data_IF_808099527461
#
_entry.id   IF_808099527461
#
_cell.length_a   1.000
_cell.length_b   1.000
_cell.length_c   1.000
_cell.angle_alpha   90.00
_cell.angle_beta   90.00
_cell.angle_gamma   90.00
#
_symmetry.space_group_name_H-M   'P 1'
#
loop_
_entity.id
_entity.type
_entity.pdbx_description
1 polymer ?
#
# COMPACT_ATOMS: atom_id res chain seq x y z
N UNK A 1 -10.33 -12.31 30.77
CA UNK A 1 -9.06 -11.26 30.94
C UNK A 1 -7.58 -11.68 30.46
N UNK A 2 -7.51 -11.84 29.08
CA UNK A 2 -6.06 -12.66 28.86
C UNK A 2 -5.35 -11.08 28.25
N UNK A 3 -4.47 -11.08 29.48
CA UNK A 3 -2.99 -10.13 28.53
C UNK A 3 -2.61 -11.16 27.72
N UNK A 4 -2.81 -10.67 26.35
CA UNK A 4 -1.95 -11.14 25.38
C UNK A 4 -0.90 -10.16 25.16
N UNK A 5 0.46 -10.71 25.66
CA UNK A 5 1.78 -10.22 25.82
C UNK A 5 1.90 -9.91 24.15
N UNK A 6 1.51 -8.78 23.56
CA UNK A 6 1.45 -7.92 22.56
C UNK A 6 3.23 -8.01 22.58
N UNK A 7 3.72 -8.70 21.63
CA UNK A 7 5.03 -8.93 21.28
C UNK A 7 5.48 -7.78 21.16
N UNK A 8 6.55 -6.54 21.42
CA UNK A 8 6.72 -5.48 20.64
C UNK A 8 7.35 -5.85 19.41
N UNK A 9 6.50 -5.55 17.75
CA UNK A 9 7.29 -5.42 17.03
C UNK A 9 7.21 -4.35 16.37
N UNK A 10 8.57 -4.17 16.08
CA UNK A 10 8.88 -2.70 15.58
C UNK A 10 9.66 -3.41 13.83
N UNK A 11 8.76 -2.88 12.54
CA UNK A 11 9.20 -3.14 11.45
C UNK A 11 10.47 -2.65 10.94
N UNK A 12 11.65 -2.03 11.45
CA UNK A 12 12.53 -1.64 11.45
C UNK A 12 13.18 -1.30 12.12
N UNK A 13 13.58 -2.01 13.37
CA UNK A 13 14.45 -2.23 14.42
C UNK A 13 15.52 -1.13 14.69
N UNK A 14 16.09 -1.08 13.26
CA UNK A 14 17.31 -0.55 13.40
C UNK A 14 17.30 1.21 13.09
N UNK A 15 16.20 1.93 12.71
CA UNK A 15 15.44 2.99 12.47
C UNK A 15 15.15 3.54 13.43
N UNK A 16 15.17 5.02 14.05
CA UNK A 16 13.81 5.47 14.84
C UNK A 16 12.82 6.26 14.09
N UNK A 17 11.68 6.43 14.74
CA UNK A 17 10.28 7.24 13.92
C UNK A 17 10.76 8.87 14.37
N UNK A 18 10.86 9.16 12.84
CA UNK A 18 11.23 10.37 12.37
C UNK A 18 10.23 11.96 13.36
N UNK A 19 10.87 12.37 14.14
CA UNK A 19 10.24 13.58 15.21
C UNK A 19 9.12 14.08 14.26
N UNK A 20 9.49 14.61 13.17
CA UNK A 20 8.41 15.53 12.20
C UNK A 20 8.05 14.72 10.74
N UNK A 21 6.76 14.60 10.41
CA UNK A 21 7.01 13.90 8.97
C UNK A 21 7.26 14.44 7.63
N UNK A 22 7.67 12.83 6.92
CA UNK A 22 8.70 12.90 6.00
C UNK A 22 7.97 13.51 4.29
N UNK A 23 7.84 14.62 4.48
CA UNK A 23 6.66 15.48 3.34
C UNK A 23 7.82 15.19 2.07
N UNK A 24 8.92 15.29 1.82
CA UNK A 24 9.67 15.42 0.55
C UNK A 24 9.55 14.42 -0.07
N UNK A 25 8.90 13.31 0.13
CA UNK A 25 9.11 12.16 -0.75
C UNK A 25 7.66 11.87 -1.23
N UNK A 26 7.38 11.99 -2.65
CA UNK A 26 5.80 11.70 -3.23
C UNK A 26 5.09 10.60 -2.43
N UNK A 27 3.72 11.02 -3.04
CA UNK A 27 3.02 10.20 -2.32
C UNK A 27 2.32 9.29 -3.89
N UNK A 28 2.07 9.43 -4.76
CA UNK A 28 1.90 9.58 -5.96
C UNK A 28 2.98 9.69 -6.90
N UNK A 29 3.75 8.31 -7.64
CA UNK A 29 4.63 8.65 -8.49
C UNK A 29 4.12 9.00 -9.72
N UNK A 30 3.34 9.24 -10.00
CA UNK A 30 2.96 9.85 -11.41
C UNK A 30 3.12 11.25 -11.30
N UNK A 31 2.80 11.92 -10.06
CA UNK A 31 2.85 13.35 -9.93
C UNK A 31 4.08 13.76 -10.42
N UNK A 32 4.32 14.82 -10.72
CA UNK A 32 5.52 15.80 -11.42
C UNK A 32 6.04 17.06 -10.36
N UNK A 33 4.98 17.31 -9.84
CA UNK A 33 5.13 18.19 -8.93
C UNK A 33 4.97 17.94 -7.45
N UNK A 34 5.39 18.67 -6.15
CA UNK A 34 5.76 18.51 -5.39
C UNK A 34 4.32 19.10 -4.22
N UNK A 35 3.71 17.63 -3.56
CA UNK A 35 2.43 19.03 -3.43
C UNK A 35 2.44 19.91 -1.72
N UNK A 36 3.43 19.77 -1.23
CA UNK A 36 3.41 21.03 -0.27
C UNK A 36 4.27 21.94 -0.67
N UNK A 37 4.69 22.38 -1.44
CA UNK A 37 5.35 23.36 -2.33
C UNK A 37 5.66 23.47 -3.81
N UNK A 38 4.86 22.77 -4.72
CA UNK A 38 4.58 22.85 -5.49
C UNK A 38 6.10 22.90 -6.98
N UNK A 39 7.29 22.59 -6.50
CA UNK A 39 8.48 22.37 -7.24
C UNK A 39 8.57 21.49 -7.90
N UNK A 40 9.42 21.07 -8.68
CA UNK A 40 9.16 19.33 -9.41
C UNK A 40 10.01 18.75 -8.39
N UNK A 41 9.66 17.30 -8.91
CA UNK A 41 10.47 16.81 -8.42
C UNK A 41 11.80 15.92 -8.69
N UNK A 42 13.11 15.73 -8.39
CA UNK A 42 13.93 15.59 -8.58
C UNK A 42 14.03 13.71 -8.53
N UNK A 43 15.02 12.84 -9.41
CA UNK A 43 14.88 11.85 -8.91
C UNK A 43 16.55 11.34 -8.79
N UNK A 44 16.34 10.02 -7.75
CA UNK A 44 17.81 9.59 -7.49
C UNK A 44 18.09 8.58 -8.78
N UNK A 45 19.93 9.04 -8.65
CA UNK A 45 20.63 7.88 -9.18
C UNK A 45 20.16 6.85 -9.92
N UNK A 46 19.93 5.51 -8.85
CA UNK A 46 20.27 4.40 -9.36
C UNK A 46 18.89 4.23 -9.60
N UNK A 47 17.75 4.45 -8.86
CA UNK A 47 16.34 3.77 -8.84
C UNK A 47 14.82 4.93 -9.48
N UNK A 48 15.50 5.62 -9.50
CA UNK A 48 14.87 6.99 -10.24
C UNK A 48 13.77 7.75 -9.07
N UNK A 49 14.00 7.43 -8.17
CA UNK A 49 13.11 7.49 -6.43
C UNK A 49 12.98 9.21 -6.65
N UNK A 50 11.10 9.12 -7.13
CA UNK A 50 11.64 10.67 -6.99
C UNK A 50 11.50 11.35 -5.24
N UNK A 51 12.09 12.55 -5.55
CA UNK A 51 11.75 13.81 -3.71
C UNK A 51 11.95 14.75 -4.30
N UNK A 52 11.77 15.70 -3.30
CA UNK A 52 11.46 17.26 -3.21
C UNK A 52 12.50 17.69 -2.88
N UNK A 53 13.39 18.35 -3.22
CA UNK A 53 15.16 18.76 -2.77
C UNK A 53 14.41 20.43 -1.93
N UNK A 54 13.54 20.62 -1.97
CA UNK A 54 13.14 21.74 -1.11
C UNK A 54 12.25 21.10 0.23
N UNK A 55 11.77 20.62 -0.07
CA UNK A 55 11.08 19.97 1.21
C UNK A 55 12.45 19.33 1.50
N UNK A 56 13.07 18.20 1.61
CA UNK A 56 13.98 17.77 2.18
C UNK A 56 15.21 18.83 3.06
N UNK A 57 15.23 19.99 2.28
CA UNK A 57 15.77 21.09 2.99
C UNK A 57 15.50 21.22 3.85
N UNK A 58 13.92 21.52 4.18
CA UNK A 58 13.12 22.04 5.26
C UNK A 58 13.40 20.96 6.21
N UNK A 59 13.26 19.43 5.91
CA UNK A 59 13.17 18.13 6.59
C UNK A 59 14.34 18.60 7.93
N UNK A 60 15.54 18.44 6.94
CA UNK A 60 16.86 18.53 7.82
C UNK A 60 17.03 19.75 8.55
N UNK A 61 16.67 21.07 8.83
CA UNK A 61 16.66 21.77 9.18
C UNK A 61 15.89 21.61 10.42
N UNK A 62 14.78 20.85 10.64
CA UNK A 62 13.61 20.57 11.48
C UNK A 62 14.23 19.54 12.34
N UNK A 63 15.33 19.00 11.90
CA UNK A 63 15.58 17.82 12.65
C UNK A 63 17.02 18.05 13.45
N UNK A 64 17.37 17.83 15.04
CA UNK A 64 18.56 18.64 15.65
C UNK A 64 19.32 17.25 15.88
N UNK A 65 18.50 15.96 15.85
CA UNK A 65 19.58 14.74 16.46
C UNK A 65 20.11 14.43 14.87
N UNK A 66 20.93 12.97 15.49
CA UNK A 66 21.90 12.43 14.44
C UNK A 66 21.43 10.84 14.57
N UNK A 67 19.82 10.93 14.86
CA UNK A 67 18.94 9.72 14.52
C UNK A 67 18.87 9.27 13.17
N UNK A 68 18.81 8.13 13.36
CA UNK A 68 18.60 7.81 11.45
C UNK A 68 17.10 6.99 11.52
N UNK A 69 16.47 7.75 10.59
CA UNK A 69 14.97 7.86 10.60
C UNK A 69 14.68 7.02 9.12
N UNK A 70 15.69 6.86 8.56
CA UNK A 70 15.56 6.28 6.88
C UNK A 70 16.47 6.13 6.53
N UNK A 71 16.71 4.80 6.19
CA UNK A 71 17.97 4.53 5.35
C UNK A 71 18.39 4.73 3.96
N UNK A 72 19.26 6.11 3.87
CA UNK A 72 19.25 7.03 2.90
C UNK A 72 20.91 6.67 2.29
N UNK A 73 21.03 6.70 0.59
CA UNK A 73 22.69 6.67 0.17
C UNK A 73 22.73 7.73 -0.43
N UNK A 74 23.67 8.58 0.40
CA UNK A 74 24.06 9.86 -0.04
C UNK A 74 25.75 9.82 -1.15
N UNK A 75 25.97 10.35 -1.96
CA UNK A 75 26.79 10.70 -2.89
C UNK A 75 27.44 11.92 -3.08
N UNK A 76 28.43 11.96 -3.25
CA UNK A 76 28.76 13.78 -3.32
C UNK A 76 29.19 13.29 -5.44
N UNK A 77 28.19 14.76 -5.85
CA UNK A 77 28.50 15.02 -7.21
C UNK A 77 29.89 15.87 -7.11
N UNK A 78 30.44 15.73 -8.41
CA UNK A 78 31.78 16.70 -8.82
C UNK A 78 31.70 17.73 -9.23
N UNK A 79 30.90 18.74 -8.44
CA UNK A 79 30.62 20.04 -8.29
C UNK A 79 31.16 20.24 -7.13
N UNK A 80 32.43 21.97 -7.04
CA UNK A 80 32.72 22.05 -6.31
C UNK A 80 31.96 22.69 -5.11
N UNK A 81 31.67 22.72 -3.70
CA UNK A 81 31.36 22.89 -2.65
C UNK A 81 31.93 23.63 -1.65
N UNK A 82 31.89 24.78 -1.29
CA UNK A 82 32.68 25.33 -0.61
C UNK A 82 32.45 25.11 0.51
N UNK A 83 31.23 24.71 1.38
CA UNK A 83 30.85 24.33 2.51
C UNK A 83 32.30 22.65 2.69
N UNK A 84 31.95 22.23 1.90
CA UNK A 84 32.83 20.64 1.98
C UNK A 84 34.04 20.23 0.48
N UNK A 85 34.40 21.69 0.70
CA UNK A 85 35.64 21.67 -0.08
C UNK A 85 36.76 20.75 0.35
N UNK A 86 37.04 21.28 1.68
CA UNK A 86 38.42 19.95 2.01
C UNK A 86 37.83 18.91 2.92
N UNK A 87 36.34 18.25 3.21
CA UNK A 87 36.01 17.33 3.99
C UNK A 87 35.31 16.11 2.88
N UNK A 88 35.31 16.66 1.50
CA UNK A 88 34.31 15.70 0.56
C UNK A 88 35.10 15.27 -0.51
N UNK A 89 35.82 13.80 -0.31
CA UNK A 89 36.45 13.49 -2.25
C UNK A 89 35.68 12.68 -3.05
N UNK A 90 35.74 12.26 -4.22
CA UNK A 90 34.95 11.77 -5.28
C UNK A 90 34.56 10.61 -4.92
N UNK A 91 34.93 9.85 -4.16
CA UNK A 91 34.39 8.36 -3.37
C UNK A 91 33.26 8.64 -2.19
N UNK A 92 33.38 10.23 -1.78
CA UNK A 92 32.51 10.50 -0.33
C UNK A 92 31.23 9.55 -0.66
N UNK A 93 30.58 9.11 0.36
CA UNK A 93 29.26 8.16 0.61
C UNK A 93 29.07 8.21 1.95
N UNK A 94 27.96 8.58 2.25
CA UNK A 94 27.31 8.75 3.86
C UNK A 94 25.75 8.51 3.71
N UNK A 95 25.26 8.13 4.84
CA UNK A 95 23.74 7.57 5.06
C UNK A 95 23.57 8.95 6.19
N UNK A 96 24.50 9.95 6.57
CA UNK A 96 23.99 11.13 7.68
C UNK A 96 22.99 12.45 6.77
N UNK A 97 22.31 12.33 6.78
CA UNK A 97 21.09 12.59 5.97
C UNK A 97 21.39 14.99 6.26
N UNK A 98 21.98 15.01 7.37
CA UNK A 98 22.78 16.20 7.88
C UNK A 98 23.85 16.90 7.08
N UNK A 99 24.73 15.67 6.20
CA UNK A 99 25.69 15.83 5.34
C UNK A 99 25.03 15.58 4.25
N UNK A 100 23.79 16.13 4.25
CA UNK A 100 23.01 15.94 2.65
C UNK A 100 23.19 17.66 1.74
N UNK A 101 23.82 17.85 1.03
CA UNK A 101 24.15 19.44 0.45
C UNK A 101 23.71 19.92 -0.85
N UNK A 102 22.74 20.80 -0.41
CA UNK A 102 21.82 21.02 -2.20
C UNK A 102 22.83 21.15 -3.58
N UNK A 103 24.26 21.54 -3.27
CA UNK A 103 24.90 22.15 -4.45
C UNK A 103 26.06 20.27 -4.79
N UNK A 104 26.07 20.16 -3.63
CA UNK A 104 27.87 18.60 -3.91
C UNK A 104 26.82 17.66 -3.52
N UNK A 105 25.61 17.15 -3.34
CA UNK A 105 25.60 15.57 -3.05
C UNK A 105 23.73 15.53 -3.83
N UNK A 106 24.59 14.34 -4.23
CA UNK A 106 23.06 13.53 -5.16
C UNK A 106 23.10 12.36 -4.17
N UNK A 107 21.44 11.75 -3.99
CA UNK A 107 20.87 10.91 -3.64
C UNK A 107 20.56 9.78 -4.56
N UNK A 108 21.74 8.65 -3.98
CA UNK A 108 21.77 7.46 -4.84
C UNK A 108 20.39 6.59 -4.94
N UNK A 109 20.42 6.72 -3.82
CA UNK A 109 18.79 5.94 -3.48
C UNK A 109 17.88 5.96 -2.03
N UNK A 110 16.74 5.59 -1.70
CA UNK A 110 16.18 5.23 -0.09
C UNK A 110 16.29 4.03 -0.32
N UNK A 111 16.19 3.69 0.80
CA UNK A 111 16.05 2.20 0.95
C UNK A 111 14.52 1.43 1.43
N UNK A 112 13.97 2.49 2.24
CA UNK A 112 12.61 2.52 2.86
C UNK A 112 11.66 2.99 1.92
N UNK A 113 11.53 3.37 0.95
CA UNK A 113 10.75 3.44 -0.40
C UNK A 113 11.02 2.89 -1.44
N UNK A 114 10.29 2.02 -2.00
CA UNK A 114 9.88 0.87 -3.14
C UNK A 114 8.93 0.99 -4.01
N UNK A 115 9.76 0.93 -4.83
CA UNK A 115 8.83 1.10 -6.14
C UNK A 115 9.27 0.22 -7.48
N UNK A 116 8.17 -1.21 -6.93
CA UNK A 116 8.67 -2.36 -7.81
C UNK A 116 8.96 -2.00 -9.36
N UNK A 117 8.02 -1.03 -10.17
CA UNK A 117 8.77 -1.18 -11.14
C UNK A 117 9.94 -0.21 -11.22
N UNK A 118 10.32 0.88 -11.10
CA UNK A 118 11.62 1.03 -11.23
C UNK A 118 12.69 0.34 -10.40
N UNK A 119 12.41 -1.01 -9.92
CA UNK A 119 13.59 -1.70 -9.34
C UNK A 119 13.52 -2.72 -10.18
N UNK A 120 12.83 -2.95 -11.31
CA UNK A 120 13.13 -4.52 -11.74
C UNK A 120 13.90 -4.10 -13.41
N UNK A 121 14.04 -2.73 -13.48
CA UNK A 121 15.54 -2.08 -14.35
C UNK A 121 16.87 -2.53 -13.64
N UNK A 122 17.31 -3.37 -13.38
CA UNK A 122 18.43 -4.08 -12.84
C UNK A 122 19.83 -3.25 -13.49
N UNK A 123 20.03 -1.83 -13.03
CA UNK A 123 20.99 -1.58 -12.66
C UNK A 123 22.18 -2.85 -11.83
N UNK A 124 23.07 -2.33 -12.53
CA UNK A 124 24.31 -3.84 -11.64
C UNK A 124 24.82 -3.08 -10.18
N UNK A 125 24.25 -2.92 -9.70
CA UNK A 125 24.53 -2.32 -8.34
C UNK A 125 24.91 -3.75 -7.28
N UNK A 126 26.23 -3.72 -7.06
CA UNK A 126 26.86 -4.83 -5.84
C UNK A 126 26.47 -3.94 -4.49
N UNK A 127 25.38 -4.51 -3.69
CA UNK A 127 25.48 -4.62 -2.58
C UNK A 127 26.44 -5.32 -1.61
N UNK A 128 26.95 -5.28 -1.19
CA UNK A 128 27.66 -6.51 -0.75
C UNK A 128 27.87 -6.59 1.06
N UNK A 129 26.85 -6.01 1.46
CA UNK A 129 26.81 -6.41 3.62
C UNK A 129 25.30 -5.53 3.04
N UNK A 130 25.00 -5.87 4.16
CA UNK A 130 23.42 -4.54 5.48
C UNK A 130 24.29 -3.71 5.90
N UNK A 131 24.38 -2.65 5.04
CA UNK A 131 24.92 -1.39 6.09
C UNK A 131 24.33 -0.94 6.97
N UNK A 132 22.88 -1.45 7.22
CA UNK A 132 22.34 -1.56 8.86
C UNK A 132 22.96 -2.45 10.17
N UNK A 133 22.75 -3.58 9.73
CA UNK A 133 23.09 -4.08 10.67
C UNK A 133 24.75 -5.35 10.07
N UNK A 134 25.56 -4.86 9.39
CA UNK A 134 26.72 -5.05 8.96
C UNK A 134 26.88 -6.71 8.20
N UNK A 135 25.75 -7.38 8.34
CA UNK A 135 25.80 -8.70 7.85
C UNK A 135 25.87 -8.76 6.55
N UNK A 136 27.36 -9.64 6.20
CA UNK A 136 27.92 -9.66 4.41
C UNK A 136 27.15 -10.56 4.07
N UNK A 137 27.20 -10.82 2.47
CA UNK A 137 26.11 -11.24 1.79
C UNK A 137 27.04 -12.42 1.41
N UNK A 138 26.47 -13.70 1.43
CA UNK A 138 27.39 -14.73 1.14
C UNK A 138 27.35 -14.85 -0.87
N UNK A 139 26.09 -14.65 -1.28
CA UNK A 139 25.85 -14.62 -2.75
C UNK A 139 25.79 -13.14 -3.38
N UNK A 140 26.68 -12.79 -4.49
CA UNK A 140 26.82 -11.48 -5.31
C UNK A 140 24.99 -11.56 -5.90
N UNK A 141 24.49 -10.86 -5.66
CA UNK A 141 23.03 -10.42 -5.89
C UNK A 141 22.79 -9.27 -6.41
N UNK A 142 22.08 -9.02 -8.09
CA UNK A 142 22.21 -7.88 -8.55
C UNK A 142 20.75 -7.35 -7.69
N UNK A 143 20.67 -6.16 -7.91
CA UNK A 143 19.60 -5.25 -8.02
C UNK A 143 18.93 -4.46 -6.30
N UNK A 144 18.20 -3.75 -6.14
CA UNK A 144 17.34 -3.47 -5.04
C UNK A 144 17.19 -4.67 -4.42
N UNK A 145 18.30 -4.91 -2.83
CA UNK A 145 17.86 -5.82 -1.97
C UNK A 145 17.23 -5.48 -0.57
N UNK A 146 16.61 -5.64 -0.18
CA UNK A 146 15.71 -5.96 1.29
C UNK A 146 16.35 -6.95 2.21
N UNK A 147 16.80 -6.67 3.02
CA UNK A 147 17.48 -7.64 4.25
C UNK A 147 16.36 -7.85 5.73
N UNK A 148 16.46 -9.11 5.01
CA UNK A 148 15.18 -9.52 6.54
C UNK A 148 15.48 -9.49 7.77
N UNK A 149 16.97 -8.89 8.31
CA UNK A 149 17.15 -8.99 9.62
C UNK A 149 16.59 -7.55 10.09
N UNK A 150 16.75 -6.35 9.14
CA UNK A 150 16.57 -4.50 9.36
C UNK A 150 15.39 -4.34 8.49
N UNK A 151 14.67 -4.84 8.05
CA UNK A 151 13.17 -4.87 7.21
C UNK A 151 12.26 -6.40 7.84
N UNK A 152 11.49 -6.18 8.51
CA UNK A 152 10.35 -7.07 9.42
C UNK A 152 9.62 -7.03 8.91
N UNK A 153 9.06 -7.94 8.05
CA UNK A 153 7.51 -7.86 7.76
C UNK A 153 6.35 -8.30 8.67
N UNK A 154 5.28 -8.40 9.14
CA UNK A 154 4.60 -9.03 9.88
C UNK A 154 2.82 -8.93 9.51
N UNK A 155 2.20 -9.96 10.05
CA UNK A 155 0.68 -9.93 10.04
C UNK A 155 0.32 -9.41 10.98
N UNK A 156 -1.14 -9.41 11.00
CA UNK A 156 -1.87 -9.14 11.86
C UNK A 156 -3.71 -9.11 11.78
N UNK A 157 -4.20 -8.84 12.46
CA UNK A 157 -5.48 -9.03 12.19
C UNK A 157 -6.44 -7.39 12.74
N UNK A 158 -7.04 -6.64 11.89
CA UNK A 158 -7.71 -5.13 12.58
C UNK A 158 -9.09 -5.70 12.34
N UNK A 159 -10.11 -5.14 13.22
CA UNK A 159 -11.32 -4.73 12.97
C UNK A 159 -12.62 -4.32 11.90
N UNK A 160 -12.93 -4.94 11.28
CA UNK A 160 -13.70 -3.96 9.96
C UNK A 160 -14.79 -3.50 10.19
N UNK A 161 -14.84 -2.30 10.17
CA UNK A 161 -16.07 -1.21 10.41
C UNK A 161 -17.69 -1.86 10.05
N UNK A 162 -17.35 -2.89 8.63
CA UNK A 162 -18.81 -2.70 8.00
C UNK A 162 -19.22 -4.17 8.91
N UNK A 163 -19.02 -5.09 9.14
CA UNK A 163 -19.69 -6.62 9.94
C UNK A 163 -18.60 -7.01 10.98
N UNK A 164 -18.51 -5.81 11.83
CA UNK A 164 -17.60 -6.59 13.31
C UNK A 164 -16.67 -7.75 13.35
N UNK A 165 -15.98 -7.91 11.80
CA UNK A 165 -15.24 -8.88 11.63
C UNK A 165 -13.65 -9.05 11.67
N UNK A 166 -13.13 -9.31 11.95
CA UNK A 166 -11.67 -9.67 12.53
C UNK A 166 -11.04 -9.46 10.79
N UNK A 167 -10.38 -8.69 10.29
CA UNK A 167 -9.87 -8.83 8.73
C UNK A 167 -8.44 -8.96 8.55
N UNK A 168 -7.62 -9.53 7.96
CA UNK A 168 -6.06 -9.61 7.54
C UNK A 168 -5.46 -7.95 7.52
N UNK A 169 -4.01 -8.02 8.27
CA UNK A 169 -3.53 -6.55 7.79
C UNK A 169 -2.00 -7.75 7.66
N UNK A 170 -1.37 -6.87 7.25
CA UNK A 170 -0.19 -7.05 6.46
C UNK A 170 1.03 -5.48 6.80
N UNK A 171 2.10 -5.87 7.33
CA UNK A 171 2.60 -4.47 7.99
C UNK A 171 4.35 -4.48 7.57
N UNK A 172 4.10 -3.53 6.26
CA UNK A 172 5.14 -3.42 5.61
C UNK A 172 6.50 -2.73 5.84
N UNK A 173 7.32 -3.18 5.92
CA UNK A 173 8.76 -2.11 6.56
C UNK A 173 9.33 -0.86 5.66
N UNK A 174 8.64 -0.36 4.80
CA UNK A 174 9.19 0.37 3.96
C UNK A 174 7.97 1.04 3.13
N UNK A 175 7.72 2.53 2.29
CA UNK A 175 7.15 2.99 1.87
C UNK A 175 6.52 2.69 0.29
N UNK A 176 5.13 2.16 0.18
CA UNK A 176 4.90 1.41 -1.06
C UNK A 176 4.34 2.32 -1.91
N UNK A 177 4.74 2.89 -3.51
CA UNK A 177 4.67 3.28 -3.91
C UNK A 177 4.03 3.00 -5.22
N UNK A 178 3.53 1.54 -4.92
CA UNK A 178 2.71 1.26 -6.30
C UNK A 178 1.74 1.97 -6.53
N UNK A 179 0.99 2.39 -7.91
CA UNK A 179 -0.48 3.24 -8.04
C UNK A 179 -1.28 1.25 -8.47
N UNK A 180 -0.72 0.63 -8.48
CA UNK A 180 -1.62 -0.75 -8.74
C UNK A 180 -1.75 -1.67 -7.47
N UNK A 181 -3.10 -2.48 -7.08
CA UNK A 181 -3.02 -3.29 -6.38
C UNK A 181 -2.22 -4.71 -6.81
N UNK A 182 -1.41 -5.21 -6.18
CA UNK A 182 -0.95 -6.46 -6.86
C UNK A 182 -1.58 -7.80 -6.70
N UNK A 183 -2.90 -7.58 -6.15
CA UNK A 183 -3.66 -8.74 -6.02
C UNK A 183 -4.78 -8.98 -7.16
N UNK A 184 -5.14 -7.90 -7.48
CA UNK A 184 -6.20 -7.85 -8.78
C UNK A 184 -5.62 -6.81 -10.17
N UNK A 185 -4.59 -6.04 -9.99
CA UNK A 185 -3.60 -5.35 -10.79
C UNK A 185 -4.38 -4.06 -11.52
N UNK A 186 -5.97 -3.50 -10.58
CA UNK A 186 -6.31 -2.13 -11.12
C UNK A 186 -5.58 -1.18 -10.62
N UNK A 187 -5.76 -0.23 -10.86
CA UNK A 187 -5.19 0.97 -10.31
C UNK A 187 -5.71 1.43 -8.83
N UNK A 188 -4.74 2.15 -8.00
CA UNK A 188 -5.64 2.59 -6.57
C UNK A 188 -5.97 3.61 -6.74
N UNK A 189 -7.08 4.10 -5.86
CA UNK A 189 -7.45 5.43 -5.90
C UNK A 189 -6.78 5.96 -4.35
N UNK A 190 -6.87 7.58 -4.86
CA UNK A 190 -6.01 8.08 -3.60
C UNK A 190 -6.89 8.52 -3.04
N UNK A 191 -6.75 8.83 -1.57
CA UNK A 191 -8.02 9.48 -0.48
C UNK A 191 -7.46 10.36 -0.07
N UNK A 192 -6.06 9.99 0.27
CA UNK A 192 -4.76 11.34 0.71
C UNK A 192 -3.95 11.08 0.65
N UNK A 193 -2.92 12.09 1.41
CA UNK A 193 -1.04 11.70 0.85
C UNK A 193 -0.65 10.71 1.57
N UNK A 194 -1.09 9.51 2.15
CA UNK A 194 -0.54 8.71 3.35
C UNK A 194 -1.85 7.38 2.61
N UNK A 195 -2.80 7.42 1.94
CA UNK A 195 -3.96 6.59 1.88
C UNK A 195 -4.24 5.95 0.58
N UNK A 196 -4.11 5.34 0.21
CA UNK A 196 -5.03 4.54 -1.43
C UNK A 196 -5.41 3.17 -1.27
N UNK A 197 -6.43 3.03 -2.21
CA UNK A 197 -7.12 1.38 -1.82
C UNK A 197 -7.57 1.48 -3.50
N UNK A 198 -8.03 -0.17 -3.58
CA UNK A 198 -8.55 -1.01 -4.68
C UNK A 198 -9.65 -0.83 -4.23
N UNK A 199 -10.50 -0.15 -5.26
CA UNK A 199 -12.28 -0.22 -5.23
C UNK A 199 -13.05 -1.71 -5.51
N UNK A 200 -12.39 -2.54 -6.49
CA UNK A 200 -12.39 -3.69 -6.89
C UNK A 200 -12.20 -4.62 -6.08
N UNK A 201 -10.81 -4.88 -5.27
CA UNK A 201 -10.53 -6.06 -4.57
C UNK A 201 -11.03 -5.26 -2.56
N UNK A 202 -11.04 -4.48 -2.32
CA UNK A 202 -11.37 -3.78 -1.42
C UNK A 202 -9.96 -3.65 -0.70
N UNK A 203 -9.04 -3.80 -1.16
CA UNK A 203 -7.71 -3.21 -0.30
C UNK A 203 -7.36 -1.80 0.26
N UNK A 204 -7.04 -1.76 1.31
CA UNK A 204 -6.91 -0.46 1.63
C UNK A 204 -5.53 -0.54 2.22
N UNK A 205 -4.13 0.19 1.72
CA UNK A 205 -2.68 0.73 1.51
C UNK A 205 -2.89 2.35 2.70
N UNK A 206 -2.00 2.16 3.95
CA UNK A 206 -2.18 2.86 4.66
C UNK A 206 -0.82 3.17 5.32
N UNK A 207 -0.43 4.61 4.66
CA UNK A 207 1.27 4.99 4.87
C UNK A 207 1.22 5.37 6.22
N UNK A 208 2.90 5.26 6.86
CA UNK A 208 3.47 6.40 7.91
C UNK A 208 4.36 7.20 7.46
N UNK A 209 3.86 8.73 7.94
CA UNK A 209 4.65 9.47 7.11
C UNK A 209 6.42 9.84 8.14
N UNK A 210 6.12 9.43 9.34
CA UNK A 210 7.43 9.21 10.29
C UNK A 210 7.96 8.06 10.37
N UNK A 211 7.39 6.87 9.78
CA UNK A 211 8.49 5.73 9.88
C UNK A 211 8.43 4.97 8.23
N UNK A 212 7.94 5.46 7.51
CA UNK A 212 7.85 4.77 6.17
C UNK A 212 7.33 3.54 6.04
N UNK A 213 6.54 3.37 6.59
CA UNK A 213 5.81 1.88 6.51
C UNK A 213 4.75 1.78 5.80
N UNK A 214 3.97 0.86 5.53
CA UNK A 214 2.58 0.50 4.95
C UNK A 214 1.85 -0.55 5.36
N UNK A 215 0.93 -0.20 5.94
CA UNK A 215 -0.30 -1.20 6.14
C UNK A 215 -0.99 -1.48 5.26
N UNK A 216 -0.92 -2.53 4.68
CA UNK A 216 -2.05 -3.51 3.43
C UNK A 216 -3.15 -4.14 4.49
N UNK A 217 -4.19 -3.56 4.17
CA UNK A 217 -5.94 -4.17 4.99
C UNK A 217 -6.09 -4.94 4.06
N UNK A 218 -6.51 -6.08 3.69
CA UNK A 218 -7.11 -6.98 3.08
C UNK A 218 -9.09 -6.68 3.46
N UNK A 219 -9.66 -5.91 2.87
CA UNK A 219 -11.33 -4.77 3.90
C UNK A 219 -10.95 -3.90 3.99
N UNK A 220 -12.32 -3.56 4.66
CA UNK A 220 -12.69 -2.00 4.97
C UNK A 220 -12.62 -1.86 6.71
N UNK A 221 -12.05 -0.66 7.04
CA UNK A 221 -12.01 -0.32 8.37
C UNK A 221 -11.63 1.17 8.18
N UNK A 222 -12.25 1.90 9.47
CA UNK A 222 -12.00 3.39 10.10
C UNK A 222 -10.73 3.68 10.30
N UNK A 223 -9.81 2.61 10.29
CA UNK A 223 -8.70 3.04 11.17
C UNK A 223 -7.42 2.19 11.24
N UNK A 224 -6.49 2.63 11.65
CA UNK A 224 -5.50 1.67 11.28
C UNK A 224 -4.22 2.13 12.44
N UNK A 225 -3.10 1.40 12.85
CA UNK A 225 -2.40 2.05 13.61
C UNK A 225 -0.83 1.38 13.16
N UNK A 226 0.20 2.41 13.10
CA UNK A 226 1.39 2.24 12.66
C UNK A 226 2.41 1.25 13.62
N UNK A 227 2.88 -0.35 13.18
CA UNK A 227 2.95 -1.17 14.16
C UNK A 227 4.31 -0.34 14.92
N UNK A 228 4.70 0.21 14.22
CA UNK A 228 5.74 1.06 14.34
C UNK A 228 5.93 2.29 15.72
N UNK A 229 5.39 3.17 15.22
CA UNK A 229 4.97 4.59 15.97
C UNK A 229 4.06 4.63 16.82
N UNK A 230 2.90 3.15 16.77
CA UNK A 230 1.88 3.57 17.05
C UNK A 230 0.62 4.66 16.93
N UNK A 231 1.31 5.76 16.42
CA UNK A 231 -0.05 6.30 15.49
C UNK A 231 -1.14 5.96 14.90
N UNK A 232 -1.97 6.23 15.23
CA UNK A 232 -3.53 5.89 14.99
C UNK A 232 -3.60 6.76 12.98
N UNK A 233 -4.32 6.45 12.37
CA UNK A 233 -4.64 6.79 11.31
C UNK A 233 -6.05 6.32 11.16
N UNK A 234 -6.91 7.68 10.80
CA UNK A 234 -8.18 7.40 10.20
C UNK A 234 -8.54 7.17 8.83
N UNK A 235 -9.21 6.46 8.40
CA UNK A 235 -9.35 5.93 6.97
C UNK A 235 -10.92 6.31 6.70
N UNK A 236 -11.09 7.69 5.38
CA UNK A 236 -12.44 7.44 5.17
C UNK A 236 -12.73 7.25 3.29
N UNK A 237 -13.31 6.08 3.70
CA UNK A 237 -13.69 5.56 2.13
C UNK A 237 -14.90 5.75 1.79
N UNK A 238 -15.06 6.33 0.66
CA UNK A 238 -16.43 6.70 0.83
C UNK A 238 -17.03 5.73 -0.35
N UNK A 239 -17.93 4.63 0.30
CA UNK A 239 -18.62 3.03 0.00
C UNK A 239 -20.25 3.11 -0.43
N UNK A 240 -20.30 4.65 -0.89
CA UNK A 240 -22.20 5.07 -1.51
C UNK A 240 -21.99 4.26 -2.81
N UNK A 241 -21.54 4.00 -3.81
CA UNK A 241 -21.61 3.63 -5.20
C UNK A 241 -21.01 2.21 -5.08
N UNK A 242 -20.86 1.48 -3.46
CA UNK A 242 -19.98 0.01 -4.10
C UNK A 242 -21.36 -0.43 -2.53
N UNK A 243 -21.64 -0.18 -1.88
CA UNK A 243 -22.60 -0.38 -1.16
C UNK A 243 -24.10 -0.77 -1.39
N UNK A 244 -25.13 -1.43 -1.19
CA UNK A 244 -26.65 -1.99 -1.10
C UNK A 244 -27.04 -1.33 -0.38
N UNK A 245 -26.70 -1.19 1.33
CA UNK A 245 -27.47 -0.64 2.02
C UNK A 245 -27.76 -1.82 2.93
N UNK A 246 -27.65 -3.04 2.03
CA UNK A 246 -28.24 -3.97 2.86
C UNK A 246 -26.50 -5.21 2.98
N UNK A 247 -26.60 -4.93 4.98
CA UNK A 247 -25.40 -5.53 5.27
C UNK A 247 -24.46 -7.25 5.16
N UNK A 248 -26.29 -7.61 4.69
CA UNK A 248 -25.44 -9.35 4.27
C UNK A 248 -25.07 -9.48 2.88
N UNK A 249 -26.02 -8.50 2.05
CA UNK A 249 -25.24 -8.64 0.86
C UNK A 249 -24.34 -8.28 0.12
N UNK A 250 -23.41 -6.93 0.98
CA UNK A 250 -22.57 -5.77 1.30
C UNK A 250 -21.44 -6.55 1.98
N UNK A 251 -21.91 -7.77 2.89
CA UNK A 251 -20.39 -8.76 3.53
C UNK A 251 -20.00 -9.64 2.62
N UNK A 252 -20.96 -10.05 1.81
CA UNK A 252 -20.92 -11.06 0.73
C UNK A 252 -20.07 -10.70 0.21
N UNK A 253 -20.55 -9.22 -1.11
CA UNK A 253 -20.00 -8.91 -1.97
C UNK A 253 -18.38 -8.42 -1.40
N UNK A 254 -17.90 -7.95 -0.52
CA UNK A 254 -16.65 -7.65 -0.05
C UNK A 254 -16.21 -9.23 -0.01
N UNK A 255 -16.87 -10.02 0.93
CA UNK A 255 -15.93 -11.55 1.23
C UNK A 255 -15.42 -11.93 -0.20
N UNK A 256 -16.31 -12.10 -1.17
CA UNK A 256 -16.31 -12.58 -2.74
C UNK A 256 -15.14 -11.81 -3.32
N UNK A 257 -14.81 -10.75 -3.03
CA UNK A 257 -14.01 -9.98 -3.92
C UNK A 257 -12.52 -9.38 -3.19
N UNK A 258 -12.69 -9.17 -1.73
CA UNK A 258 -11.68 -9.67 -0.69
C UNK A 258 -11.14 -10.88 -0.79
N UNK A 259 -9.89 -11.41 -0.30
CA UNK A 259 -9.56 -12.41 0.12
C UNK A 259 -9.06 -12.77 1.36
N UNK A 260 -10.44 -12.44 2.35
CA UNK A 260 -10.25 -12.02 3.72
C UNK A 260 -10.11 -13.81 4.31
N UNK A 261 -10.48 -14.94 3.31
CA UNK A 261 -9.71 -15.99 4.08
C UNK A 261 -8.48 -16.75 3.77
N UNK A 262 -7.66 -16.16 3.39
CA UNK A 262 -6.20 -16.52 2.75
C UNK A 262 -5.24 -15.71 4.40
N UNK A 263 -5.88 -15.70 5.20
CA UNK A 263 -4.90 -14.83 6.49
C UNK A 263 -3.82 -16.13 7.06
N UNK A 264 -4.56 -17.34 6.93
CA UNK A 264 -3.80 -18.81 7.07
C UNK A 264 -2.19 -18.79 6.16
N UNK A 265 -2.64 -18.44 4.70
CA UNK A 265 -1.90 -18.27 3.84
C UNK A 265 -0.51 -16.98 4.36
N UNK A 266 -1.40 -15.98 4.08
CA UNK A 266 -0.52 -14.55 4.61
C UNK A 266 0.60 -14.76 5.84
N UNK A 267 -0.22 -15.81 6.84
CA UNK A 267 0.75 -16.42 7.90
C UNK A 267 1.42 -17.27 7.76
N UNK A 268 1.00 -18.27 6.92
CA UNK A 268 2.20 -19.02 6.42
C UNK A 268 3.67 -18.51 5.93
N UNK A 269 3.48 -18.25 4.74
CA UNK A 269 4.13 -17.60 3.80
C UNK A 269 5.52 -16.13 4.91
N UNK A 270 4.91 -15.93 5.99
CA UNK A 270 5.41 -14.81 7.08
C UNK A 270 6.81 -15.85 7.58
N UNK A 271 6.00 -16.80 7.84
CA UNK A 271 7.48 -17.87 8.91
C UNK A 271 8.19 -18.13 7.44
N UNK A 272 8.33 -18.58 6.47
CA UNK A 272 8.76 -19.37 5.49
C UNK A 272 9.84 -18.20 4.85
N UNK A 273 9.40 -17.31 4.74
CA UNK A 273 10.23 -15.96 4.03
C UNK A 273 11.53 -15.47 4.48
N UNK A 274 12.60 -15.71 3.27
CA UNK A 274 13.80 -15.24 3.69
C UNK A 274 14.07 -13.68 3.25
N UNK A 275 13.51 -13.64 1.67
CA UNK A 275 13.72 -12.28 1.25
C UNK A 275 12.23 -11.56 1.62
N UNK A 276 11.91 -10.47 1.95
CA UNK A 276 10.97 -9.31 2.14
C UNK A 276 10.81 -9.02 0.65
N UNK A 277 10.92 -8.52 -0.24
CA UNK A 277 10.46 -8.26 -1.32
C UNK A 277 10.17 -9.72 -2.28
N UNK A 278 9.85 -10.45 -1.51
CA UNK A 278 8.97 -12.08 -2.45
C UNK A 278 7.51 -11.26 -1.51
N UNK A 279 7.38 -10.65 -0.74
CA UNK A 279 5.55 -10.33 -0.56
C UNK A 279 5.05 -9.90 -1.67
N UNK A 280 5.66 -9.15 -2.67
CA UNK A 280 4.99 -8.87 -3.76
C UNK A 280 4.05 -9.74 -4.91
N UNK A 281 5.33 -11.14 -5.18
CA UNK A 281 5.52 -12.11 -6.02
C UNK A 281 3.98 -12.85 -4.98
N UNK A 282 4.20 -12.96 -3.63
CA UNK A 282 2.79 -13.52 -3.24
C UNK A 282 2.01 -13.05 -3.15
N UNK A 283 1.80 -11.93 -3.23
CA UNK A 283 0.73 -11.44 -3.52
C UNK A 283 -0.24 -11.24 -4.15
N UNK A 284 0.95 -11.14 -5.71
CA UNK A 284 0.22 -11.48 -7.06
C UNK A 284 0.18 -12.60 -7.55
N UNK A 285 0.44 -13.81 -7.07
CA UNK A 285 0.53 -15.03 -7.75
C UNK A 285 -0.57 -16.28 -6.49
N UNK A 286 -0.51 -16.16 -5.07
CA UNK A 286 -0.83 -16.54 -3.87
C UNK A 286 -1.94 -16.13 -3.54
N UNK A 287 -2.93 -14.61 -3.44
CA UNK A 287 -3.53 -13.89 -3.15
C UNK A 287 -4.38 -13.67 -4.13
N UNK A 288 -3.63 -13.76 -5.90
CA UNK A 288 -5.02 -13.44 -6.68
C UNK A 288 -5.59 -14.10 -6.34
N UNK A 289 -6.94 -13.61 -6.54
CA UNK A 289 -8.55 -14.53 -7.09
C UNK A 289 -8.18 -15.02 -8.38
N UNK A 290 -7.90 -16.21 -8.12
CA UNK A 290 -8.75 -16.90 -9.25
C UNK A 290 -9.66 -17.00 -9.50
N UNK A 291 -10.72 -16.73 -8.85
CA UNK A 291 -12.21 -16.40 -9.30
C UNK A 291 -12.38 -15.06 -9.61
N UNK A 292 -11.41 -14.62 -10.30
CA UNK A 292 -11.32 -13.44 -10.79
C UNK A 292 -12.80 -13.38 -12.20
N UNK A 293 -13.26 -14.72 -12.75
CA UNK A 293 -13.97 -15.06 -13.60
C UNK A 293 -15.76 -14.82 -13.39
N UNK A 294 -15.83 -15.17 -11.83
CA UNK A 294 -17.12 -14.85 -10.86
C UNK A 294 -17.70 -13.50 -10.03
N UNK A 295 -16.79 -12.41 -10.72
CA UNK A 295 -16.98 -11.47 -9.60
C UNK A 295 -18.66 -11.01 -9.59
N UNK A 296 -19.13 -10.46 -8.34
CA UNK A 296 -20.31 -9.86 -8.57
C UNK A 296 -19.93 -8.68 -8.17
N UNK A 297 -20.52 -7.78 -8.82
CA UNK A 297 -20.48 -6.09 -8.61
C UNK A 297 -22.14 -5.24 -7.95
N UNK A 298 -21.43 -4.74 -7.07
CA UNK A 298 -22.89 -3.59 -6.73
C UNK A 298 -23.65 -2.38 -7.74
N UNK A 299 -23.98 -2.76 -8.36
CA UNK A 299 -24.64 -1.66 -9.04
C UNK A 299 -25.93 -1.20 -9.01
N UNK A 300 -25.31 0.30 -8.71
CA UNK A 300 -26.44 1.54 -8.63
C UNK A 300 -27.28 1.33 -9.29
N UNK A 301 -28.94 1.47 -8.38
CA UNK A 301 -30.26 1.07 -9.67
C UNK A 301 -30.45 2.06 -10.47
N UNK A 302 -29.64 3.82 -10.39
CA UNK A 302 -29.69 4.95 -11.14
C UNK A 302 -28.88 4.95 -12.79
N UNK A 303 -28.10 3.11 -12.70
CA UNK A 303 -27.16 2.95 -13.80
C UNK A 303 -27.96 1.86 -14.38
N UNK A 304 -29.54 1.68 -14.45
CA UNK A 304 -30.08 0.30 -15.20
C UNK A 304 -31.56 1.49 -15.43
N UNK A 305 -32.06 1.04 -16.36
CA UNK A 305 -33.33 2.04 -17.40
C UNK A 305 -33.93 0.69 -17.41
N UNK A 306 -34.82 0.22 -16.91
CA UNK A 306 -35.80 -0.70 -17.37
C UNK A 306 -36.68 -0.31 -18.31
N UNK A 307 -36.99 -1.17 -19.26
CA UNK A 307 -37.61 -1.46 -20.72
C UNK A 307 -38.84 -1.54 -20.89
N UNK A 308 -39.26 -3.14 -20.11
CA UNK A 308 -40.28 -3.43 -20.10
C UNK A 308 -40.35 -5.08 -19.21
N UNK A 309 -41.34 -5.45 -18.88
CA UNK A 309 -41.73 -6.65 -18.26
C UNK A 309 -41.79 -8.14 -18.90
N UNK A 310 -40.76 -9.00 -19.07
CA UNK A 310 -40.88 -10.15 -19.86
C UNK A 310 -41.78 -11.18 -18.94
N UNK A 311 -41.81 -11.51 -18.09
CA UNK A 311 -42.01 -12.17 -17.09
C UNK A 311 -42.57 -11.94 -15.46
N UNK A 312 -43.65 -12.53 -14.95
CA UNK A 312 -43.74 -11.88 -13.57
C UNK A 312 -43.96 -13.29 -13.04
N UNK A 313 -43.41 -14.00 -12.10
CA UNK A 313 -44.02 -15.07 -11.23
C UNK A 313 -44.24 -15.25 -9.82
N UNK A 314 -44.38 -16.23 -8.64
CA UNK A 314 -44.30 -15.81 -7.45
C UNK A 314 -43.57 -15.10 -6.53
N UNK A 315 -42.06 -15.50 -7.25
CA UNK A 315 -40.84 -14.91 -6.43
C UNK A 315 -40.60 -13.29 -6.97
N UNK A 316 -40.63 -13.11 -8.05
CA UNK A 316 -40.67 -11.65 -8.63
C UNK A 316 -41.11 -11.30 -10.38
N UNK A 317 -40.39 -10.14 -10.74
CA UNK A 317 -40.75 -9.45 -11.58
C UNK A 317 -39.63 -9.66 -12.35
N UNK A 318 -39.37 -10.36 -14.10
CA UNK A 318 -38.20 -10.02 -14.76
C UNK A 318 -38.79 -9.24 -15.80
N UNK A 319 -37.19 -8.55 -15.86
CA UNK A 319 -37.39 -7.13 -16.74
C UNK A 319 -36.36 -6.84 -17.91
N UNK A 320 -36.71 -6.89 -19.00
CA UNK A 320 -35.53 -6.18 -19.74
C UNK A 320 -34.88 -4.99 -19.39
N UNK A 321 -33.54 -5.07 -19.77
CA UNK A 321 -33.67 -2.80 -19.32
C UNK A 321 -31.87 -2.81 -20.02
N UNK A 322 -31.40 -2.06 -19.87
CA UNK A 322 -30.41 -1.34 -20.19
C UNK A 322 -29.18 -0.69 -19.16
N UNK A 323 -28.39 -1.08 -18.88
CA UNK A 323 -27.37 -0.74 -17.97
C UNK A 323 -26.37 0.24 -19.10
N UNK A 324 -26.14 1.84 -18.39
CA UNK A 324 -25.18 2.33 -18.65
C UNK A 324 -25.77 3.09 -19.83
N UNK A 325 -26.92 2.91 -20.66
CA UNK A 325 -27.35 3.08 -21.71
C UNK A 325 -26.76 2.19 -22.92
N UNK A 326 -26.24 1.10 -22.26
CA UNK A 326 -24.98 0.71 -24.02
C UNK A 326 -25.69 -1.02 -23.57
N UNK A 327 -25.32 -1.76 -22.81
CA UNK A 327 -25.38 -2.96 -22.35
C UNK A 327 -26.97 -3.42 -21.92
N UNK A 328 -27.59 -4.36 -22.96
CA UNK A 328 -28.74 -5.01 -22.20
C UNK A 328 -28.58 -5.88 -21.49
N UNK A 329 -29.65 -5.72 -20.37
CA UNK A 329 -29.33 -7.14 -19.11
C UNK A 329 -30.88 -7.14 -18.56
N UNK A 330 -30.66 -8.32 -18.25
CA UNK A 330 -31.88 -8.89 -17.55
C UNK A 330 -32.00 -8.22 -16.07
N UNK A 331 -32.82 -8.01 -15.53
CA UNK A 331 -33.41 -7.54 -14.11
C UNK A 331 -34.04 -8.37 -13.53
N UNK A 332 -34.02 -8.74 -12.31
CA UNK A 332 -34.56 -9.84 -11.27
C UNK A 332 -34.73 -9.08 -10.39
N UNK A 333 -36.77 -8.34 -10.13
CA UNK A 333 -36.58 -7.74 -9.11
C UNK A 333 -37.52 -8.61 -8.00
N UNK A 334 -37.13 -8.80 -6.78
CA UNK A 334 -37.94 -9.60 -5.98
C UNK A 334 -39.10 -8.98 -5.12
N UNK A 335 -40.14 -9.57 -5.19
CA UNK A 335 -41.57 -9.27 -4.28
C UNK A 335 -41.27 -9.24 -2.88
N UNK A 336 -41.71 -7.94 -1.94
CA UNK A 336 -42.08 -7.76 -0.68
C UNK A 336 -41.85 -9.10 0.14
N UNK A 337 -40.37 -9.98 0.04
CA UNK A 337 -40.20 -10.48 0.93
C UNK A 337 -39.57 -10.17 2.22
N UNK A 338 -39.88 -10.55 3.77
CA UNK A 338 -38.67 -9.90 4.71
C UNK A 338 -37.85 -10.29 5.32
N UNK A 339 -37.02 -11.24 3.89
CA UNK A 339 -35.85 -11.44 4.19
C UNK A 339 -35.19 -11.18 2.62
N UNK A 340 -35.44 -10.66 1.88
CA UNK A 340 -34.64 -10.00 0.60
C UNK A 340 -33.55 -10.97 0.26
N UNK A 341 -32.70 -10.10 1.84
CA UNK A 341 -30.97 -11.09 1.73
C UNK A 341 -30.94 -12.31 1.57
N UNK A 342 -31.32 -13.10 2.56
CA UNK A 342 -31.45 -14.62 1.93
C UNK A 342 -31.73 -15.30 0.73
N UNK A 343 -32.68 -14.72 0.11
CA UNK A 343 -33.17 -15.65 -0.83
C UNK A 343 -32.67 -15.00 -2.01
N UNK A 344 -32.04 -13.78 -2.21
CA UNK A 344 -31.11 -13.29 -2.80
C UNK A 344 -29.60 -14.04 -3.11
N UNK A 345 -29.14 -14.06 -2.10
CA UNK A 345 -27.83 -14.93 -1.69
C UNK A 345 -28.00 -16.21 -2.02
N UNK A 346 -28.85 -17.33 -1.99
CA UNK A 346 -29.35 -18.42 -2.24
C UNK A 346 -29.28 -18.71 -3.48
N UNK A 347 -30.16 -17.68 -4.38
CA UNK A 347 -29.87 -17.57 -6.07
C UNK A 347 -28.59 -17.13 -6.78
N UNK A 348 -27.69 -16.57 -5.97
CA UNK A 348 -26.80 -16.47 -6.84
C UNK A 348 -25.27 -17.35 -6.11
N UNK A 349 -25.70 -18.19 -5.14
CA UNK A 349 -24.36 -18.76 -4.55
C UNK A 349 -24.46 -19.83 -5.20
N UNK A 350 -26.09 -20.57 -5.28
CA UNK A 350 -25.95 -22.19 -6.10
C UNK A 350 -25.30 -21.80 -7.55
#
# INVERSE_FOLDING_TARGET
MEFTNEIYFDPTPKLKSSPVPILFLPFNNEKLRCNNCGNKYSATNLYRQKYCKQCLLTYIKSIADDNVYFDINIITNHTPCIEHKSTRNTNFLTRNIQEWCKNCSEISYFKNYYDHINTTSQYIFIEKDCKLCEKLIDKISFGFKIFSNCYLISSGRVKSTLFDKMIPILYLPWWDTSNKSRVCNHNLKFLTDCQKWCSYCFIIYVRCRYCLTTNIIFGITDQTQCKKCKRISNINIDITNISSGNHNIDEFLIFTRTNIDNYDKITSYMNNSSNPLNVYSFLEHELKNVNSKRMMEWIPYSQINILEEVAKGGFGTISKAIWLNKTPVAVKRFTNLKDISKYFLNEVIM
#
